data_IF_138517836784
#
_entry.id   IF_138517836784
#
_cell.length_a   1.000
_cell.length_b   1.000
_cell.length_c   1.000
_cell.angle_alpha   90.00
_cell.angle_beta   90.00
_cell.angle_gamma   90.00
#
_symmetry.space_group_name_H-M   'P 1'
#
loop_
_entity.id
_entity.type
_entity.pdbx_description
1 polymer ?
#
# COMPACT_ATOMS: atom_id res chain seq x y z
N UNK A 1 -17.29 7.46 3.24
CA UNK A 1 -16.89 8.37 1.88
C UNK A 1 -15.21 7.07 1.87
N UNK A 2 -14.94 7.09 0.31
CA UNK A 2 -13.50 6.44 0.10
C UNK A 2 -12.78 7.41 -0.18
N UNK A 3 -11.56 6.65 -0.45
CA UNK A 3 -10.33 7.01 -1.08
C UNK A 3 -9.57 5.95 -1.56
N UNK A 4 -8.71 6.49 -3.02
CA UNK A 4 -7.96 5.56 -3.98
C UNK A 4 -6.81 6.09 -4.21
N UNK A 5 -5.43 5.49 -4.05
CA UNK A 5 -4.26 5.95 -4.42
C UNK A 5 -3.77 4.90 -5.21
N UNK A 6 -2.59 4.93 -5.95
CA UNK A 6 -1.83 4.48 -7.10
C UNK A 6 -0.47 5.01 -7.13
N UNK A 7 0.24 4.36 -7.03
CA UNK A 7 1.98 4.68 -7.26
C UNK A 7 2.12 3.54 -8.41
N UNK A 8 2.99 4.50 -9.45
CA UNK A 8 3.00 3.26 -10.31
C UNK A 8 4.58 4.08 -10.88
N UNK A 9 6.01 3.50 -10.68
CA UNK A 9 7.19 3.73 -11.44
C UNK A 9 7.71 2.91 -11.93
N UNK A 10 8.07 3.85 -13.06
CA UNK A 10 8.79 3.38 -14.72
C UNK A 10 9.81 3.43 -14.91
N UNK A 11 10.68 2.79 -14.77
CA UNK A 11 12.10 3.08 -15.37
C UNK A 11 13.03 3.78 -14.42
N UNK A 12 12.21 3.86 -13.24
CA UNK A 12 12.69 4.37 -11.97
C UNK A 12 12.88 3.41 -10.89
N UNK A 13 14.07 2.78 -10.75
CA UNK A 13 14.21 1.88 -9.36
C UNK A 13 13.53 1.90 -8.24
N UNK A 14 13.13 1.30 -7.71
CA UNK A 14 12.59 1.78 -6.12
C UNK A 14 12.47 0.00 -5.52
N UNK A 15 12.88 0.49 -4.47
CA UNK A 15 13.09 -0.98 -3.31
C UNK A 15 11.33 -1.17 -3.12
N UNK A 16 10.73 -1.99 -2.52
CA UNK A 16 9.34 -2.72 -2.17
C UNK A 16 9.08 -1.49 -0.73
N UNK A 17 9.74 -1.36 0.01
CA UNK A 17 9.85 -0.82 1.37
C UNK A 17 9.28 0.81 0.84
N UNK A 18 10.30 1.70 -0.04
CA UNK A 18 9.84 2.85 -0.42
C UNK A 18 8.45 2.96 -1.00
N UNK A 19 8.26 2.17 -1.74
CA UNK A 19 6.73 2.06 -2.84
C UNK A 19 5.69 2.22 -1.46
N UNK A 20 6.21 0.87 -0.23
CA UNK A 20 4.77 0.89 0.62
C UNK A 20 4.88 2.43 1.55
N UNK A 21 5.88 2.93 1.54
CA UNK A 21 5.93 4.32 2.34
C UNK A 21 4.75 4.84 1.11
N UNK A 22 5.14 5.56 0.11
CA UNK A 22 4.73 6.02 -1.03
C UNK A 22 2.84 5.63 -0.69
N UNK A 23 2.98 4.61 -0.51
CA UNK A 23 0.96 4.34 -0.81
C UNK A 23 0.56 4.45 0.83
N UNK A 24 1.41 4.39 1.68
CA UNK A 24 0.79 4.68 3.15
C UNK A 24 0.60 6.16 3.26
N UNK A 25 1.15 6.80 3.01
CA UNK A 25 1.81 8.43 2.79
C UNK A 25 0.36 8.72 1.61
N UNK A 26 0.46 8.32 0.68
CA UNK A 26 -1.34 8.71 -0.05
C UNK A 26 -2.21 8.41 0.29
N UNK A 27 -2.47 7.37 0.74
CA UNK A 27 -3.42 6.61 2.20
C UNK A 27 -3.83 7.97 3.12
N UNK A 28 -2.72 8.12 3.94
CA UNK A 28 -2.71 9.18 5.17
C UNK A 28 -2.94 10.20 4.84
N UNK A 29 -2.86 10.87 3.46
CA UNK A 29 -3.76 12.06 3.10
C UNK A 29 -4.99 11.93 2.39
N UNK A 30 -5.72 10.67 2.82
CA UNK A 30 -7.19 10.75 2.75
C UNK A 30 -7.94 10.52 3.18
N UNK A 31 -7.27 10.36 4.95
CA UNK A 31 -8.13 10.13 6.00
C UNK A 31 -8.81 10.84 6.35
N UNK A 32 -9.01 12.06 5.80
CA UNK A 32 -9.81 13.70 6.19
C UNK A 32 -11.38 13.05 5.54
N UNK A 33 -11.48 12.06 4.52
CA UNK A 33 -13.05 11.89 4.01
C UNK A 33 -13.55 10.44 4.57
N UNK A 34 -12.70 9.73 5.88
CA UNK A 34 -13.13 8.64 6.55
C UNK A 34 -13.85 7.51 5.87
N UNK A 35 -13.41 6.76 6.69
CA UNK A 35 -13.08 5.02 6.59
C UNK A 35 -13.16 4.06 7.33
N UNK A 36 -13.73 2.71 7.47
CA UNK A 36 -13.85 1.69 8.09
C UNK A 36 -12.48 1.23 8.15
N UNK A 37 -11.57 0.84 7.16
CA UNK A 37 -11.04 -0.23 6.60
C UNK A 37 -9.91 0.50 5.74
N UNK A 38 -8.68 0.16 5.58
CA UNK A 38 -7.64 0.18 4.64
C UNK A 38 -7.00 -0.62 4.24
N UNK A 39 -6.36 -0.91 3.09
CA UNK A 39 -5.39 -1.70 2.05
C UNK A 39 -4.74 -1.42 1.39
N UNK A 40 -3.23 -2.20 1.15
CA UNK A 40 -2.66 -2.09 -0.23
C UNK A 40 -2.38 -2.84 -1.10
N UNK A 41 -2.23 -3.22 -2.12
CA UNK A 41 -1.86 -4.24 -3.28
C UNK A 41 -0.24 -4.00 -4.28
N UNK A 42 0.65 -4.79 -3.43
CA UNK A 42 1.97 -4.68 -4.19
C UNK A 42 1.96 -5.73 -5.61
N UNK A 43 2.27 -5.59 -6.50
CA UNK A 43 2.84 -6.31 -7.40
C UNK A 43 3.87 -7.25 -7.14
N UNK A 44 3.83 -8.10 -7.76
CA UNK A 44 4.83 -9.07 -7.77
C UNK A 44 5.73 -8.93 -8.68
N UNK A 45 7.40 -9.07 -9.09
CA UNK A 45 8.15 -8.90 -10.48
C UNK A 45 7.81 -9.93 -11.37
N UNK A 46 7.53 -9.95 -12.45
CA UNK A 46 7.25 -10.49 -13.47
C UNK A 46 8.59 -12.12 -13.82
N UNK A 47 8.12 -13.57 -13.74
CA UNK A 47 9.04 -14.40 -13.56
C UNK A 47 9.78 -14.47 -12.24
N UNK A 48 9.82 -14.11 -11.12
CA UNK A 48 10.45 -14.31 -9.86
C UNK A 48 9.36 -15.05 -9.08
N UNK A 49 9.74 -16.15 -8.05
CA UNK A 49 8.68 -16.73 -7.60
C UNK A 49 7.89 -16.47 -6.84
N UNK A 50 8.26 -14.72 -6.46
CA UNK A 50 7.40 -13.73 -5.95
C UNK A 50 6.42 -12.84 -7.03
N UNK A 51 6.14 -13.44 -7.81
CA UNK A 51 5.05 -13.19 -8.76
C UNK A 51 3.60 -12.69 -9.03
N UNK A 52 3.42 -13.24 -7.78
CA UNK A 52 2.19 -13.42 -7.18
C UNK A 52 2.03 -12.01 -6.42
N UNK A 53 0.31 -10.69 -6.54
CA UNK A 53 0.41 -9.74 -5.83
C UNK A 53 0.25 -10.12 -4.51
N UNK A 54 0.69 -9.69 -3.55
CA UNK A 54 0.70 -9.19 -2.04
C UNK A 54 -0.63 -8.38 -1.86
N UNK A 55 -1.54 -8.67 -1.06
CA UNK A 55 -2.71 -7.78 -0.34
C UNK A 55 -2.63 -7.95 0.89
N UNK A 56 -2.86 -6.86 1.26
CA UNK A 56 -2.56 -6.03 2.96
C UNK A 56 -3.94 -5.23 3.20
N UNK A 57 -4.41 -6.00 4.52
CA UNK A 57 -5.55 -5.23 4.47
C UNK A 57 -6.16 -5.47 6.26
N UNK A 58 -6.17 -4.09 6.41
CA UNK A 58 -6.58 -3.99 8.24
C UNK A 58 -7.73 -3.22 7.84
N UNK A 59 -8.55 -3.58 9.41
CA UNK A 59 -10.07 -3.13 9.90
C UNK A 59 -8.77 -1.86 10.54
N UNK A 60 -9.51 -0.72 10.83
CA UNK A 60 -9.62 0.84 11.36
C UNK A 60 -8.81 1.64 10.60
N UNK A 61 -8.30 2.14 10.91
CA UNK A 61 -7.22 3.47 10.47
C UNK A 61 -6.18 2.80 9.41
N UNK A 62 -5.26 4.03 8.96
CA UNK A 62 -4.26 3.36 7.74
C UNK A 62 -3.04 3.10 8.60
N UNK A 63 -2.82 3.92 10.09
CA UNK A 63 -1.72 3.87 11.13
C UNK A 63 -1.82 1.82 11.50
N UNK A 64 -3.27 1.42 11.24
CA UNK A 64 -3.04 0.08 12.07
C UNK A 64 -2.54 -1.19 10.56
N UNK A 65 -2.93 -0.52 9.49
CA UNK A 65 -2.19 -0.79 8.37
C UNK A 65 -1.01 -0.92 8.46
N UNK A 66 -0.55 0.33 8.76
CA UNK A 66 1.11 0.68 8.54
C UNK A 66 2.03 -0.32 9.89
N UNK A 67 1.44 -0.39 10.91
CA UNK A 67 2.38 -1.22 11.98
C UNK A 67 1.73 -2.60 11.12
N UNK A 68 1.17 -3.54 10.66
CA UNK A 68 0.65 -5.02 10.27
C UNK A 68 1.91 -5.27 8.80
N UNK A 69 2.62 -4.19 8.58
CA UNK A 69 3.58 -4.01 7.30
C UNK A 69 4.96 -4.38 8.08
N UNK A 70 5.13 -3.86 9.55
CA UNK A 70 6.47 -3.81 10.54
C UNK A 70 6.50 -4.55 10.90
N UNK A 71 5.81 -5.82 10.98
CA UNK A 71 5.64 -6.37 11.89
C UNK A 71 6.05 -7.87 11.28
#
# INVERSE_FOLDING_TARGET
MCGIFAYLNFLTPKTRSEIIDVLIKGLQRMEYRGYDSAGIGIGGEPGCPDDETVLIRKAGKVSNLAESIKG
#
